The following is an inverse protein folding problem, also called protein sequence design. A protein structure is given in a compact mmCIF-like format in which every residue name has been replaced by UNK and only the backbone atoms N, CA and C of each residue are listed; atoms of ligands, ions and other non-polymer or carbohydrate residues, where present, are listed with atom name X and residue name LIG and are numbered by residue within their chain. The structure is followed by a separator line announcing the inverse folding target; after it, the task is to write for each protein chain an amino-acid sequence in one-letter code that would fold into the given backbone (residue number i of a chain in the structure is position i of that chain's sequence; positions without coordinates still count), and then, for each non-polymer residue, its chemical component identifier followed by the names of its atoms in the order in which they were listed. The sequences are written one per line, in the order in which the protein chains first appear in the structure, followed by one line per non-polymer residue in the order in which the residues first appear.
data_IF_465276030197
#
_entry.id   IF_465276030197
#
_cell.length_a   1.000
_cell.length_b   1.000
_cell.length_c   1.000
_cell.angle_alpha   90.00
_cell.angle_beta   90.00
_cell.angle_gamma   90.00
#
_symmetry.space_group_name_H-M   'P 1'
#
loop_
_entity.id
_entity.type
_entity.pdbx_description
1 polymer ?
#
# COMPACT_ATOMS: atom_id res chain seq x y z
N UNK A 1 -26.08 8.38 -7.65
CA UNK A 1 -25.02 8.60 -9.03
C UNK A 1 -24.72 7.13 -9.36
N UNK A 2 -25.25 7.00 -10.84
CA UNK A 2 -24.49 5.37 -11.49
C UNK A 2 -23.19 5.11 -11.73
N UNK A 3 -22.50 4.83 -11.22
CA UNK A 3 -21.23 4.64 -11.41
C UNK A 3 -20.84 3.80 -13.20
N UNK A 4 -20.31 4.10 -14.16
CA UNK A 4 -20.34 4.55 -15.06
C UNK A 4 -19.24 4.52 -15.98
N UNK A 5 -17.90 4.97 -15.52
CA UNK A 5 -16.59 4.72 -15.54
C UNK A 5 -15.59 4.72 -14.23
N UNK A 6 -14.96 3.75 -14.20
CA UNK A 6 -13.46 3.12 -13.58
C UNK A 6 -12.30 3.30 -14.21
N UNK A 7 -11.20 4.18 -13.47
CA UNK A 7 -9.99 4.07 -13.71
C UNK A 7 -9.21 3.24 -13.11
N UNK A 8 -9.00 1.87 -13.48
CA UNK A 8 -7.77 1.28 -12.55
C UNK A 8 -6.59 1.81 -13.15
N UNK A 9 -5.83 1.40 -12.33
CA UNK A 9 -4.43 1.73 -12.58
C UNK A 9 -3.62 0.03 -11.78
N UNK A 10 -2.69 -0.60 -12.18
CA UNK A 10 -1.44 -1.36 -11.62
C UNK A 10 0.14 -1.04 -12.13
N UNK A 11 0.29 -0.81 -11.09
CA UNK A 11 1.67 -0.64 -10.92
C UNK A 11 2.32 -1.60 -10.56
N UNK A 12 2.79 -2.22 -12.00
CA UNK A 12 4.08 -4.15 -12.11
C UNK A 12 5.60 -3.20 -11.58
N UNK A 13 6.62 -4.28 -11.12
CA UNK A 13 7.88 -4.01 -11.01
C UNK A 13 8.14 -3.03 -12.50
N UNK A 14 7.97 -3.54 -13.53
CA UNK A 14 8.96 -3.15 -14.27
C UNK A 14 7.55 -2.26 -15.61
N UNK A 15 6.31 -2.19 -15.06
CA UNK A 15 5.21 -1.82 -15.93
C UNK A 15 4.23 -1.49 -15.36
N UNK A 16 3.66 0.17 -15.49
CA UNK A 16 2.56 0.64 -14.87
C UNK A 16 1.41 0.88 -15.91
N UNK A 17 -0.16 0.08 -15.49
CA UNK A 17 -0.86 0.26 -16.24
C UNK A 17 -2.27 0.46 -16.19
N UNK A 18 -2.68 1.71 -16.93
CA UNK A 18 -4.13 2.15 -16.70
C UNK A 18 -5.15 1.74 -17.69
N UNK A 19 -6.01 1.23 -16.92
CA UNK A 19 -7.51 0.75 -17.62
C UNK A 19 -8.69 1.67 -17.31
N UNK A 20 -9.24 1.90 -18.34
CA UNK A 20 -10.54 2.15 -18.64
C UNK A 20 -11.32 0.91 -18.74
N UNK A 21 -12.33 1.42 -17.87
CA UNK A 21 -13.55 0.55 -17.73
C UNK A 21 -14.86 1.28 -17.63
N UNK A 22 -15.73 1.11 -18.45
CA UNK A 22 -16.98 1.45 -18.93
C UNK A 22 -18.07 0.70 -18.68
N UNK A 23 -19.36 0.97 -18.08
CA UNK A 23 -20.66 0.41 -18.08
C UNK A 23 -21.27 0.55 -19.68
N UNK A 24 -21.87 -0.43 -20.60
CA UNK A 24 -22.09 -0.41 -21.47
C UNK A 24 -23.38 -1.61 -21.12
N UNK A 25 -24.94 -0.73 -21.50
CA UNK A 25 -25.77 -1.41 -21.03
C UNK A 25 -25.94 -1.76 -19.46
N UNK A 26 -25.92 -3.12 -19.32
CA UNK A 26 -26.02 -3.82 -17.88
C UNK A 26 -24.60 -4.45 -17.56
N UNK A 27 -23.70 -4.15 -18.45
CA UNK A 27 -22.60 -5.16 -18.35
C UNK A 27 -20.98 -3.92 -17.99
N UNK A 28 -19.89 -4.32 -17.05
CA UNK A 28 -18.78 -3.62 -17.42
C UNK A 28 -17.80 -4.18 -18.80
N UNK A 29 -16.83 -3.21 -18.98
CA UNK A 29 -16.12 -3.60 -20.28
C UNK A 29 -14.80 -2.82 -20.12
N UNK A 30 -13.56 -3.63 -20.40
CA UNK A 30 -12.34 -2.77 -20.68
C UNK A 30 -12.84 -2.04 -21.85
N UNK A 31 -12.74 -0.86 -21.66
CA UNK A 31 -12.65 -0.12 -23.24
C UNK A 31 -11.42 0.01 -23.62
N UNK A 32 -10.15 0.69 -23.25
CA UNK A 32 -8.74 0.57 -23.42
C UNK A 32 -7.70 0.62 -22.30
N UNK A 33 -6.55 0.24 -22.51
CA UNK A 33 -5.26 -0.07 -21.39
C UNK A 33 -4.39 0.79 -22.07
N UNK A 34 -3.64 1.57 -21.66
CA UNK A 34 -2.31 2.56 -21.36
C UNK A 34 -1.13 2.17 -20.30
N UNK A 35 -0.01 2.24 -20.85
CA UNK A 35 1.05 1.61 -20.04
C UNK A 35 2.32 2.47 -20.39
N UNK A 36 3.28 2.36 -19.01
CA UNK A 36 3.99 3.35 -19.00
C UNK A 36 5.07 2.22 -17.93
N UNK A 37 6.77 2.63 -18.59
CA UNK A 37 7.71 2.23 -17.62
C UNK A 37 6.68 2.45 -15.95
N UNK A 38 7.24 1.77 -14.84
CA UNK A 38 7.09 1.92 -13.77
C UNK A 38 8.31 3.03 -13.66
N UNK A 39 8.11 4.00 -12.28
CA UNK A 39 9.33 5.38 -12.47
C UNK A 39 9.52 4.98 -10.16
N UNK A 40 9.36 3.34 -9.60
CA UNK A 40 9.43 3.19 -8.35
C UNK A 40 11.14 3.67 -8.12
N UNK A 41 11.96 3.15 -9.14
CA UNK A 41 13.35 3.56 -8.97
C UNK A 41 14.13 4.66 -9.22
N UNK A 42 15.08 5.09 -9.00
CA UNK A 42 16.28 5.73 -9.38
C UNK A 42 16.58 6.02 -10.94
N UNK A 43 16.17 7.31 -11.52
CA UNK A 43 16.54 8.36 -10.96
C UNK A 43 15.16 9.52 -10.93
N UNK A 44 13.83 8.25 -11.07
CA UNK A 44 12.75 9.25 -10.68
C UNK A 44 12.23 9.10 -9.20
N UNK A 45 11.79 7.75 -8.96
CA UNK A 45 12.07 7.86 -6.90
C UNK A 45 9.96 8.08 -7.06
N UNK A 46 9.35 8.34 -7.90
CA UNK A 46 7.94 8.47 -7.63
C UNK A 46 7.17 7.91 -8.66
N UNK A 47 6.47 6.58 -8.28
CA UNK A 47 5.52 6.15 -9.23
C UNK A 47 4.28 6.82 -9.23
N UNK A 48 3.76 7.71 -9.00
CA UNK A 48 2.71 8.64 -9.15
C UNK A 48 3.15 9.37 -10.62
N UNK A 49 4.34 9.27 -11.02
CA UNK A 49 5.04 9.79 -12.53
C UNK A 49 4.22 8.17 -13.67
N UNK A 50 4.95 7.37 -13.04
CA UNK A 50 4.22 6.03 -13.72
C UNK A 50 3.10 6.13 -14.46
N UNK A 51 2.31 6.32 -13.18
CA UNK A 51 0.89 6.55 -13.20
C UNK A 51 0.12 7.65 -14.25
N UNK A 52 1.09 8.86 -14.18
CA UNK A 52 0.11 9.66 -14.50
C UNK A 52 0.94 9.74 -16.30
N UNK A 53 2.02 8.56 -16.81
CA UNK A 53 2.28 8.74 -18.07
C UNK A 53 1.36 7.59 -18.76
N UNK A 54 1.14 6.22 -17.55
CA UNK A 54 0.27 5.20 -18.02
C UNK A 54 -0.97 6.07 -18.61
N UNK A 55 -1.41 6.74 -17.42
CA UNK A 55 -2.82 7.65 -17.56
C UNK A 55 -2.77 8.49 -19.48
N UNK A 56 -1.70 9.22 -19.74
CA UNK A 56 -1.44 10.06 -20.31
C UNK A 56 -1.46 9.07 -21.82
N UNK A 57 -1.22 8.20 -22.23
CA UNK A 57 -1.35 7.03 -23.34
C UNK A 57 -2.33 6.47 -23.41
N UNK A 58 -3.77 6.65 -22.26
CA UNK A 58 -4.77 6.07 -22.11
C UNK A 58 -5.80 7.11 -22.83
N UNK A 59 -5.20 7.97 -21.87
CA UNK A 59 -6.15 9.70 -22.76
C UNK A 59 -5.63 9.59 -24.50
N UNK A 60 -4.76 9.70 -24.83
CA UNK A 60 -4.32 9.47 -25.99
C UNK A 60 -5.28 8.32 -26.93
N UNK A 61 -5.17 7.04 -26.63
CA UNK A 61 -6.08 5.90 -27.24
C UNK A 61 -7.69 6.47 -27.04
N UNK A 62 -8.28 6.25 -26.27
CA UNK A 62 -9.39 7.21 -25.77
C UNK A 62 -9.89 8.41 -26.28
N UNK A 63 -9.29 9.26 -26.75
CA UNK A 63 -9.69 10.62 -27.25
C UNK A 63 -10.46 11.09 -26.11
N UNK A 64 -10.33 10.96 -24.56
CA UNK A 64 -10.69 11.11 -23.35
C UNK A 64 -9.80 12.02 -22.43
N UNK A 65 -10.15 13.00 -21.89
CA UNK A 65 -9.43 13.81 -21.02
C UNK A 65 -9.74 12.87 -19.92
N UNK A 66 -8.53 12.76 -19.02
CA UNK A 66 -8.82 12.03 -17.31
C UNK A 66 -7.86 12.93 -16.94
N UNK A 67 -6.95 13.52 -16.94
CA UNK A 67 -5.64 14.69 -16.72
C UNK A 67 -6.42 16.06 -16.27
N UNK A 68 -5.70 16.14 -15.21
CA UNK A 68 -5.59 18.08 -15.63
C UNK A 68 -4.22 18.32 -13.83
N UNK A 69 -3.28 18.99 -14.46
CA UNK A 69 -2.48 19.25 -14.09
C UNK A 69 -1.76 18.11 -12.89
N UNK A 70 -2.11 16.66 -13.55
CA UNK A 70 -1.59 15.62 -13.03
C UNK A 70 -2.70 15.02 -12.09
N UNK A 71 -3.81 15.89 -11.13
CA UNK A 71 -4.92 15.05 -10.79
C UNK A 71 -5.67 14.48 -11.64
N UNK A 72 -6.47 13.51 -11.38
CA UNK A 72 -7.67 12.67 -11.93
C UNK A 72 -8.60 13.36 -12.02
N UNK A 73 -9.41 14.08 -13.11
CA UNK A 73 -10.49 14.69 -12.70
C UNK A 73 -12.00 13.70 -12.73
N UNK A 74 -12.58 13.80 -11.74
CA UNK A 74 -13.57 13.42 -10.97
C UNK A 74 -14.99 14.46 -10.83
N UNK A 75 -16.09 13.58 -10.40
CA UNK A 75 -16.43 13.07 -11.33
C UNK A 75 -16.41 13.30 -12.75
N UNK A 76 -16.84 12.31 -13.71
CA UNK A 76 -16.86 12.60 -15.26
C UNK A 76 -17.62 13.46 -15.54
N UNK A 77 -17.36 13.95 -17.12
CA UNK A 77 -18.25 14.79 -17.79
C UNK A 77 -18.14 14.83 -19.46
N UNK A 78 -19.35 13.70 -19.87
CA UNK A 78 -19.14 13.30 -21.38
C UNK A 78 -18.09 12.52 -21.40
N UNK A 79 -17.08 13.01 -22.08
CA UNK A 79 -15.44 12.64 -22.37
C UNK A 79 -14.45 13.48 -21.47
N UNK A 80 -14.91 13.40 -20.02
CA UNK A 80 -13.76 14.32 -19.73
C UNK A 80 -14.04 13.51 -17.98
N UNK A 81 -12.84 13.22 -17.43
CA UNK A 81 -12.73 12.20 -15.93
C UNK A 81 -13.70 11.09 -16.19
N UNK A 82 -13.58 10.62 -14.70
CA UNK A 82 -13.88 9.06 -14.36
C UNK A 82 -14.83 9.25 -13.24
N UNK A 83 -15.78 7.96 -12.81
CA UNK A 83 -16.42 8.05 -11.90
C UNK A 83 -15.43 7.81 -10.70
N UNK A 84 -14.86 7.35 -10.81
CA UNK A 84 -13.69 6.19 -9.75
C UNK A 84 -12.45 6.25 -10.19
N UNK A 85 -11.58 6.06 -8.90
CA UNK A 85 -10.55 5.93 -9.73
C UNK A 85 -9.64 4.64 -7.90
N UNK A 86 -9.18 3.56 -8.47
CA UNK A 86 -8.62 2.48 -8.24
C UNK A 86 -7.39 2.32 -8.51
N UNK A 87 -6.80 1.95 -7.55
CA UNK A 87 -5.34 1.32 -7.77
C UNK A 87 -4.67 -0.11 -7.24
N UNK A 88 -3.95 -0.70 -7.99
CA UNK A 88 -2.57 -1.57 -7.30
C UNK A 88 -1.41 -1.56 -7.59
N UNK A 89 -0.19 -1.62 -6.55
CA UNK A 89 0.73 -1.53 -6.50
C UNK A 89 1.72 -2.57 -6.36
N UNK A 90 2.49 -3.22 -6.49
CA UNK A 90 3.60 -4.21 -6.53
C UNK A 90 5.06 -3.61 -7.04
N UNK A 91 5.35 -2.54 -7.11
CA UNK A 91 6.25 -1.85 -7.99
C UNK A 91 7.16 -1.44 -6.53
N UNK A 92 6.53 -1.45 -5.51
CA UNK A 92 7.55 -1.27 -3.97
C UNK A 92 8.51 -2.15 -3.80
N UNK A 93 8.13 -2.87 -4.22
CA UNK A 93 9.56 -4.38 -3.66
C UNK A 93 7.92 -4.80 -2.60
N UNK A 94 8.51 -6.20 -1.97
CA UNK A 94 7.17 -6.92 -0.38
C UNK A 94 7.55 -5.54 0.41
N UNK A 95 6.24 -4.92 1.02
CA UNK A 95 6.27 -4.57 1.91
C UNK A 95 6.90 -4.98 3.20
N UNK A 96 7.93 -4.21 3.37
CA UNK A 96 9.15 -4.53 4.59
C UNK A 96 8.49 -4.20 6.58
N UNK A 97 8.07 -5.71 7.05
CA UNK A 97 6.94 -5.10 8.00
C UNK A 97 7.78 -5.76 9.34
N UNK A 98 7.69 -5.21 10.58
CA UNK A 98 8.13 -5.52 11.63
C UNK A 98 6.55 -6.03 11.95
N UNK A 99 6.62 -7.11 13.02
CA UNK A 99 5.62 -7.13 14.05
C UNK A 99 5.65 -6.95 15.21
N UNK A 100 4.93 -6.64 15.92
CA UNK A 100 4.91 -6.46 17.45
C UNK A 100 3.69 -7.81 18.09
N UNK A 101 3.88 -8.24 19.27
CA UNK A 101 2.77 -8.66 19.99
C UNK A 101 3.24 -9.13 21.47
N UNK A 102 1.95 -9.18 22.18
CA UNK A 102 1.75 -8.86 24.14
C UNK A 102 2.80 -10.52 23.93
N UNK A 103 2.60 -11.38 23.67
CA UNK A 103 3.03 -12.59 23.66
C UNK A 103 3.52 -13.40 22.27
N UNK A 104 5.05 -13.85 22.40
CA UNK A 104 5.62 -14.27 21.53
C UNK A 104 4.90 -15.49 20.71
N UNK A 105 5.00 -16.61 21.57
CA UNK A 105 3.84 -17.70 20.82
C UNK A 105 2.80 -17.52 20.81
N UNK A 106 1.74 -16.90 21.09
CA UNK A 106 0.64 -16.23 20.53
C UNK A 106 0.35 -15.09 19.45
N UNK A 107 0.00 -14.39 20.51
CA UNK A 107 -0.16 -13.24 19.55
C UNK A 107 0.71 -12.17 18.59
N UNK A 108 2.52 -12.54 18.81
CA UNK A 108 3.26 -12.76 17.83
C UNK A 108 3.08 -13.66 16.69
N UNK A 109 3.41 -14.81 17.21
CA UNK A 109 2.89 -15.41 16.39
C UNK A 109 2.17 -15.56 15.48
N UNK A 110 0.60 -15.19 15.77
CA UNK A 110 -0.40 -15.06 14.75
C UNK A 110 0.11 -13.77 14.11
N UNK A 111 -0.01 -13.04 14.44
CA UNK A 111 0.41 -11.86 13.68
C UNK A 111 1.17 -11.88 12.45
N UNK A 112 2.64 -12.60 12.51
CA UNK A 112 3.73 -13.24 11.85
C UNK A 112 3.27 -13.75 10.62
N UNK A 113 2.34 -14.73 11.21
CA UNK A 113 1.75 -15.98 10.28
C UNK A 113 0.96 -14.89 9.02
N UNK A 114 -0.09 -14.01 9.70
CA UNK A 114 -1.21 -13.18 8.88
C UNK A 114 -0.16 -12.30 8.00
N UNK A 115 0.82 -11.86 8.42
CA UNK A 115 2.03 -10.82 7.89
C UNK A 115 2.17 -11.51 6.36
N UNK A 116 2.80 -12.77 7.14
CA UNK A 116 3.46 -13.76 5.65
C UNK A 116 2.49 -14.01 4.83
N UNK A 117 1.36 -14.16 5.47
CA UNK A 117 -0.06 -14.88 4.59
C UNK A 117 -0.55 -13.74 3.52
N UNK A 118 -0.09 -12.70 4.27
CA UNK A 118 -0.60 -11.08 3.07
C UNK A 118 0.42 -11.09 2.15
N UNK A 119 1.58 -11.50 2.53
CA UNK A 119 3.02 -11.40 1.27
C UNK A 119 3.74 -10.38 1.73
N UNK A 120 3.89 -9.94 3.46
CA UNK A 120 4.87 -8.56 3.71
C UNK A 120 6.14 -10.07 3.46
N UNK A 121 7.25 -8.80 3.60
CA UNK A 121 8.34 -9.50 4.45
C UNK A 121 8.90 -8.71 6.01
N UNK A 122 8.60 -10.11 6.42
CA UNK A 122 8.54 -9.80 7.93
C UNK A 122 10.01 -9.85 8.31
N UNK A 123 10.57 -8.81 9.01
CA UNK A 123 12.07 -8.17 9.18
C UNK A 123 12.53 -8.81 10.60
N UNK A 124 11.27 -8.88 11.30
CA UNK A 124 12.22 -9.27 12.61
C UNK A 124 10.01 -9.32 13.61
N UNK A 125 10.34 -10.23 14.80
CA UNK A 125 9.02 -9.86 15.48
C UNK A 125 9.71 -9.29 17.31
N UNK A 126 8.79 -8.70 17.46
CA UNK A 126 8.85 -8.29 19.20
C UNK A 126 7.86 -9.01 19.59
N UNK A 127 7.74 -8.89 21.01
CA UNK A 127 7.14 -9.06 21.91
C UNK A 127 7.70 -8.71 23.38
N UNK A 128 6.50 -8.44 24.31
CA UNK A 128 6.81 -8.11 25.85
C UNK A 128 7.86 -9.34 26.46
N UNK A 129 7.62 -10.40 25.87
CA UNK A 129 8.33 -11.45 26.23
C UNK A 129 9.50 -12.16 25.65
N UNK A 130 10.03 -11.25 24.63
CA UNK A 130 11.07 -11.72 23.67
C UNK A 130 12.21 -12.03 24.05
N UNK A 131 12.64 -11.45 25.94
CA UNK A 131 14.07 -11.36 26.44
C UNK A 131 15.15 -10.41 25.99
N UNK A 132 14.78 -9.96 25.24
CA UNK A 132 15.67 -8.68 24.84
C UNK A 132 15.15 -7.50 25.89
N UNK A 133 16.26 -6.38 26.03
CA UNK A 133 16.19 -5.40 26.70
C UNK A 133 15.61 -4.53 25.82
N UNK A 134 14.92 -3.34 26.67
CA UNK A 134 14.19 -2.42 26.08
C UNK A 134 14.79 -1.20 25.01
N UNK A 135 15.85 -1.20 24.92
CA UNK A 135 16.95 -0.58 24.00
C UNK A 135 17.62 -1.06 23.34
N UNK A 136 17.38 -2.43 22.96
CA UNK A 136 17.69 -3.86 22.10
C UNK A 136 16.81 -3.53 20.97
N UNK A 137 15.39 -3.74 21.26
CA UNK A 137 14.50 -3.84 20.72
C UNK A 137 14.13 -2.64 20.14
N UNK A 138 14.23 -1.27 20.44
CA UNK A 138 14.50 -0.06 20.21
C UNK A 138 15.51 0.38 19.19
N UNK A 139 17.25 0.06 19.41
CA UNK A 139 17.51 0.35 17.99
C UNK A 139 17.75 -0.94 16.98
N UNK A 140 17.28 -2.21 17.44
CA UNK A 140 16.48 -2.99 16.28
C UNK A 140 15.54 -2.69 15.11
N UNK A 141 14.43 -1.82 15.79
CA UNK A 141 13.69 -1.09 15.02
C UNK A 141 14.48 -0.20 14.58
N UNK A 142 14.98 0.99 15.06
CA UNK A 142 16.09 2.03 14.12
C UNK A 142 16.86 1.20 13.00
N UNK A 143 17.43 0.17 12.94
CA UNK A 143 18.44 -0.21 12.26
C UNK A 143 17.81 -0.82 11.08
N UNK A 144 16.51 -1.46 11.53
CA UNK A 144 15.71 -2.16 10.15
C UNK A 144 14.83 -1.52 9.47
N UNK A 145 14.19 0.17 10.52
CA UNK A 145 13.40 0.81 9.46
C UNK A 145 12.79 0.20 8.87
N UNK A 146 11.20 -0.22 8.81
CA UNK A 146 10.21 -0.89 8.75
C UNK A 146 9.21 0.21 8.10
N UNK A 147 8.84 -0.21 7.08
CA UNK A 147 7.60 0.48 6.08
C UNK A 147 6.39 0.27 7.26
N UNK A 148 6.11 -0.29 7.58
CA UNK A 148 4.73 -1.01 8.52
C UNK A 148 5.29 -1.63 9.83
N UNK A 149 4.12 -1.25 11.11
CA UNK A 149 4.74 -1.84 11.80
C UNK A 149 3.33 -2.85 12.92
N UNK A 150 3.12 -3.68 12.44
CA UNK A 150 2.03 -4.89 12.66
C UNK A 150 1.60 -5.01 14.37
N UNK A 151 1.25 -4.10 15.01
CA UNK A 151 0.79 -4.79 16.41
C UNK A 151 -0.42 -5.17 16.84
N UNK A 152 -0.49 -6.20 17.70
CA UNK A 152 -0.96 -7.24 18.04
C UNK A 152 -1.21 -8.11 19.45
N UNK A 153 -2.53 -8.00 19.91
CA UNK A 153 -3.19 -8.73 21.23
C UNK A 153 -4.18 -7.28 21.64
N UNK A 154 -4.25 -7.35 23.25
CA UNK A 154 -4.84 -6.25 23.86
C UNK A 154 -6.65 -6.03 23.63
N UNK A 155 -7.04 -6.94 22.56
CA UNK A 155 -7.98 -6.94 22.85
C UNK A 155 -9.15 -8.03 23.53
N UNK A 156 -9.89 -8.12 23.09
CA UNK A 156 -11.15 -8.73 24.19
C UNK A 156 -11.36 -9.09 25.20
N UNK A 157 -10.89 -8.27 26.29
CA UNK A 157 -10.31 -8.28 27.63
C UNK A 157 -8.41 -8.47 27.97
N UNK A 158 -8.16 -8.55 26.89
CA UNK A 158 -7.06 -8.93 26.64
C UNK A 158 -5.67 -7.97 27.65
N UNK A 159 -4.56 -7.93 27.88
CA UNK A 159 -3.53 -6.82 28.42
C UNK A 159 -3.41 -5.57 27.71
N UNK A 160 -3.92 -4.54 28.10
CA UNK A 160 -3.45 -3.77 27.24
C UNK A 160 -2.55 -2.50 27.71
N UNK A 161 -1.57 -2.78 28.71
CA UNK A 161 -0.64 -2.37 29.31
C UNK A 161 0.39 -2.87 28.71
N UNK A 162 0.61 -4.04 28.49
CA UNK A 162 1.83 -4.60 27.27
C UNK A 162 1.71 -4.32 26.08
N UNK A 163 0.26 -3.50 25.36
CA UNK A 163 0.21 -2.90 23.71
C UNK A 163 0.71 -1.67 24.11
N UNK A 164 0.13 -0.90 25.29
CA UNK A 164 0.96 0.43 25.54
C UNK A 164 2.43 0.22 25.39
N UNK A 165 3.09 -0.47 25.97
CA UNK A 165 4.50 -0.45 26.36
C UNK A 165 5.01 -1.11 25.17
N UNK A 166 4.33 -2.00 24.77
CA UNK A 166 5.11 -1.96 22.73
C UNK A 166 4.89 -0.90 22.44
N UNK A 167 4.16 0.05 22.13
CA UNK A 167 3.67 1.26 21.73
C UNK A 167 4.34 2.12 22.10
N UNK A 168 5.22 2.14 23.27
CA UNK A 168 6.35 3.42 23.44
C UNK A 168 7.59 3.11 23.40
N UNK A 169 7.67 1.79 22.98
CA UNK A 169 9.02 0.99 22.60
C UNK A 169 9.20 1.64 20.86
N UNK A 170 8.31 1.38 20.63
CA UNK A 170 7.83 1.89 18.55
C UNK A 170 7.75 3.19 18.71
N UNK A 171 7.70 3.86 19.73
CA UNK A 171 7.55 5.72 19.67
C UNK A 171 8.68 5.84 19.82
N UNK A 172 9.83 5.28 20.89
CA UNK A 172 10.90 6.13 21.31
C UNK A 172 11.86 5.50 19.99
N UNK A 173 11.95 4.51 19.47
CA UNK A 173 12.57 3.74 18.12
C UNK A 173 12.17 5.08 16.89
N UNK A 174 11.52 6.55 16.74
CA UNK A 174 11.35 7.43 15.81
C UNK A 174 11.32 6.30 14.47
N UNK A 175 10.62 5.15 14.05
CA UNK A 175 10.95 4.50 12.71
C UNK A 175 10.72 5.19 12.01
N UNK A 176 12.09 5.51 10.59
CA UNK A 176 11.81 6.40 9.83
C UNK A 176 11.73 5.65 8.39
N UNK A 177 10.74 4.82 7.56
CA UNK A 177 10.68 4.51 6.16
C UNK A 177 11.87 5.17 4.90
#
# INVERSE_FOLDING_TARGET
MELRSILATDCGSTTTKAILIEKRENEYRLIARGEAPTTVEAPVEDVTRGVINAITELEEITNRKILKDGHIIKPQNDKEGVDIYISTSSAGGGLQMMVAGVVRNMTAESAERAALGAGAIVMDVIASNDGRMIHEQVEKIRQLRPDMILLSGGIDGGTVSHIAELAEIIRAADPKP
#
